data_IF_283994541573
#
_entry.id   IF_283994541573
#
_cell.length_a   1.000
_cell.length_b   1.000
_cell.length_c   1.000
_cell.angle_alpha   90.00
_cell.angle_beta   90.00
_cell.angle_gamma   90.00
#
_symmetry.space_group_name_H-M   'P 1'
#
loop_
_entity.id
_entity.type
_entity.pdbx_description
1 polymer ?
#
# COMPACT_ATOMS: atom_id res chain seq x y z
N UNK A 1 17.67 -9.70 -6.85
CA UNK A 1 16.31 -8.89 -7.40
C UNK A 1 16.33 -7.74 -6.09
N UNK A 2 16.48 -6.65 -5.88
CA UNK A 2 16.19 -5.37 -5.54
C UNK A 2 14.52 -5.43 -4.77
N UNK A 3 14.40 -5.56 -3.88
CA UNK A 3 13.26 -5.36 -3.15
C UNK A 3 12.67 -4.10 -3.21
N UNK A 4 12.23 -3.50 -4.08
CA UNK A 4 12.01 -1.76 -4.22
C UNK A 4 11.04 -1.38 -2.68
N UNK A 5 11.46 0.16 -2.28
CA UNK A 5 10.76 0.67 -1.31
C UNK A 5 9.49 1.16 -1.23
N UNK A 6 8.50 0.82 -0.46
CA UNK A 6 7.38 1.42 -0.46
C UNK A 6 7.02 2.56 0.73
N UNK A 7 6.93 3.74 0.68
CA UNK A 7 6.39 4.50 1.20
C UNK A 7 5.16 5.16 1.48
N UNK A 8 4.40 4.76 2.20
CA UNK A 8 3.23 4.90 2.66
C UNK A 8 2.70 6.68 3.65
N UNK A 9 1.83 7.01 3.25
CA UNK A 9 1.48 7.82 3.97
C UNK A 9 0.47 7.86 5.38
N UNK A 10 0.70 8.27 5.90
CA UNK A 10 -0.33 7.35 7.41
C UNK A 10 -2.61 7.50 6.61
N UNK A 11 -2.27 8.64 6.19
CA UNK A 11 -3.62 8.64 5.56
C UNK A 11 -4.18 7.80 4.56
N UNK A 12 -3.11 6.76 4.21
CA UNK A 12 -3.65 5.81 2.89
C UNK A 12 -3.59 4.83 4.11
N UNK A 13 -3.13 4.66 5.24
CA UNK A 13 -3.53 3.26 6.06
C UNK A 13 -4.50 3.72 6.65
N UNK A 14 -5.24 4.62 7.21
CA UNK A 14 -6.47 5.29 7.81
C UNK A 14 -7.28 5.32 6.74
N UNK A 15 -7.05 5.19 5.59
CA UNK A 15 -8.20 5.00 4.55
C UNK A 15 -8.32 3.72 4.17
N UNK A 16 -7.39 2.63 3.92
CA UNK A 16 -7.42 1.32 3.96
C UNK A 16 -8.31 0.71 4.95
N UNK A 17 -7.70 1.22 5.91
CA UNK A 17 -8.38 0.72 7.13
C UNK A 17 -9.97 1.39 7.59
N UNK A 18 -10.60 1.96 7.17
CA UNK A 18 -11.52 2.32 7.00
C UNK A 18 -12.63 1.84 6.40
N UNK A 19 -11.95 1.17 5.22
CA UNK A 19 -12.81 0.43 3.79
C UNK A 19 -13.03 -0.98 4.38
N UNK A 20 -14.00 -1.47 4.73
CA UNK A 20 -14.29 -2.61 5.03
C UNK A 20 -14.03 -3.97 4.13
N UNK A 21 -13.79 -3.76 2.75
CA UNK A 21 -13.22 -4.86 2.33
C UNK A 21 -11.88 -5.05 2.05
N UNK A 22 -11.37 -3.70 2.42
CA UNK A 22 -9.36 -3.68 2.19
C UNK A 22 -9.02 -4.01 3.72
N UNK A 23 -10.26 -3.71 4.76
CA UNK A 23 -9.89 -3.90 6.51
C UNK A 23 -8.94 -5.55 6.29
N UNK A 24 -10.47 -6.20 5.74
CA UNK A 24 -11.19 -7.34 5.68
C UNK A 24 -9.22 -8.08 4.81
N UNK A 25 -8.86 -7.54 3.96
CA UNK A 25 -7.70 -8.19 3.22
C UNK A 25 -7.05 -7.81 4.17
N UNK A 26 -5.97 -6.68 4.74
CA UNK A 26 -4.97 -6.56 5.25
C UNK A 26 -5.06 -6.98 6.56
N UNK A 27 -6.26 -7.44 7.42
CA UNK A 27 -6.06 -8.31 8.41
C UNK A 27 -5.69 -9.88 8.27
N UNK A 28 -5.69 -10.16 6.71
CA UNK A 28 -5.57 -11.66 6.60
C UNK A 28 -4.02 -11.63 6.18
N UNK A 29 -2.92 -10.56 6.36
CA UNK A 29 -1.52 -10.19 5.62
C UNK A 29 -0.84 -11.30 6.75
N UNK A 30 0.18 -11.98 6.62
CA UNK A 30 1.18 -11.97 7.51
C UNK A 30 2.79 -11.36 7.33
N UNK A 31 2.90 -11.07 6.10
CA UNK A 31 4.58 -11.05 5.81
C UNK A 31 4.08 -9.01 5.12
N UNK A 32 5.18 -8.86 5.47
CA UNK A 32 5.66 -7.38 5.19
C UNK A 32 5.36 -7.29 3.49
N UNK A 33 5.65 -8.53 3.03
CA UNK A 33 5.76 -7.85 1.67
C UNK A 33 4.46 -7.99 0.90
N UNK A 34 3.91 -9.03 1.49
CA UNK A 34 2.07 -9.01 1.69
C UNK A 34 1.38 -7.44 2.15
N UNK A 35 1.94 -6.97 2.61
CA UNK A 35 1.11 -5.54 3.12
C UNK A 35 1.48 -4.75 2.43
N UNK A 36 2.57 -4.93 2.12
CA UNK A 36 3.17 -3.69 0.92
C UNK A 36 2.13 -3.91 -0.36
N UNK A 37 2.27 -5.69 -0.82
CA UNK A 37 1.10 -5.76 -2.37
C UNK A 37 -0.11 -5.43 -1.61
N UNK A 38 -0.89 -5.13 -0.89
CA UNK A 38 -2.21 -4.68 -0.13
C UNK A 38 -1.91 -3.41 -0.22
N UNK A 39 -1.25 -2.94 0.10
CA UNK A 39 -1.04 -1.21 0.01
C UNK A 39 -0.93 -1.01 -1.73
N UNK A 40 -0.24 -1.24 -2.24
CA UNK A 40 -0.11 -0.96 -3.67
C UNK A 40 -1.43 -1.03 -4.53
N UNK A 41 -2.18 -2.23 -4.18
CA UNK A 41 -3.02 -2.33 -4.89
C UNK A 41 -4.36 -1.56 -4.46
N UNK A 42 -4.92 -1.68 -2.75
CA UNK A 42 -5.33 -0.14 -2.62
C UNK A 42 -5.74 1.14 -3.22
N UNK A 43 -3.75 1.59 -3.51
CA UNK A 43 -3.86 3.07 -3.80
C UNK A 43 -3.77 3.09 -5.17
N UNK A 44 -3.57 1.91 -6.25
CA UNK A 44 -4.42 1.29 -7.72
C UNK A 44 -5.29 1.98 -7.64
N UNK A 45 -5.94 1.39 -6.99
CA UNK A 45 -7.93 1.69 -6.63
C UNK A 45 -8.72 2.50 -6.46
N UNK A 46 -8.05 3.45 -5.43
CA UNK A 46 -8.18 4.46 -4.42
C UNK A 46 -7.40 5.99 -4.43
N UNK A 47 -6.50 5.35 -4.63
CA UNK A 47 -5.17 6.47 -4.80
C UNK A 47 -4.59 6.65 -5.73
N UNK A 48 -3.46 7.16 -5.41
CA UNK A 48 -2.08 7.82 -6.80
C UNK A 48 -0.75 6.84 -5.88
N UNK A 49 -0.09 6.10 -7.18
CA UNK A 49 1.42 6.11 -6.42
C UNK A 49 2.20 6.68 -7.77
N UNK A 50 3.12 7.27 -7.13
CA UNK A 50 4.42 8.07 -8.25
C UNK A 50 5.14 7.24 -7.63
N UNK A 51 5.87 6.76 -8.78
CA UNK A 51 7.39 6.40 -8.60
C UNK A 51 8.29 7.14 -8.39
N UNK A 52 9.65 7.53 -7.35
CA UNK A 52 10.24 8.17 -7.10
C UNK A 52 11.38 8.07 -7.40
N UNK A 53 11.67 6.25 -7.26
CA UNK A 53 12.99 6.24 -8.12
C UNK A 53 13.08 4.87 -8.58
N UNK A 54 13.93 4.14 -9.19
CA UNK A 54 13.91 2.85 -9.73
C UNK A 54 13.49 1.71 -9.06
N UNK A 55 13.37 1.87 -7.89
CA UNK A 55 12.75 1.07 -6.86
C UNK A 55 11.71 1.46 -5.77
N UNK A 56 11.89 2.92 -5.61
CA UNK A 56 10.80 3.08 -4.97
C UNK A 56 9.29 3.84 -5.57
N UNK A 57 8.15 3.18 -4.36
CA UNK A 57 7.27 4.34 -4.80
C UNK A 57 6.53 5.10 -3.57
N UNK A 58 5.64 5.96 -4.00
CA UNK A 58 5.14 6.56 -2.86
C UNK A 58 3.87 6.68 -3.14
N UNK A 59 3.02 6.65 -2.04
CA UNK A 59 1.47 6.11 -1.71
C UNK A 59 0.80 7.24 -0.91
N UNK A 60 0.17 7.48 -1.87
CA UNK A 60 -0.84 8.84 -1.08
C UNK A 60 -2.20 8.52 -1.94
N UNK A 61 -3.26 9.26 -1.00
CA UNK A 61 -4.68 9.72 -1.41
C UNK A 61 -4.78 10.85 -1.04
#
# INVERSE_FOLDING_TARGET
MSCGKLVANLNVIICLLDDPSWREKAKKVKTLKEMRQVLLDFCRVKGKLTKIDTDTFYAYI
#
